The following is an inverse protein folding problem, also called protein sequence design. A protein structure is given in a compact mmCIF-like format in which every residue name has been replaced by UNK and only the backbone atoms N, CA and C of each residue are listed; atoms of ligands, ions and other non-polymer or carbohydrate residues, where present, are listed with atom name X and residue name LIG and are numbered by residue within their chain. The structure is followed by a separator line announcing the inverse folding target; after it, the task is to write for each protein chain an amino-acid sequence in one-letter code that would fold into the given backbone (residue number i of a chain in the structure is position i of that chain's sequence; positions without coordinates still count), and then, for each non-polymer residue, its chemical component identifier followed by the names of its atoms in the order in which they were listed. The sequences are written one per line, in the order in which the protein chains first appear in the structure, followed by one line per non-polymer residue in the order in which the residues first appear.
data_IF_317934247534
#
_entry.id   IF_317934247534
#
_cell.length_a   1.000
_cell.length_b   1.000
_cell.length_c   1.000
_cell.angle_alpha   90.00
_cell.angle_beta   90.00
_cell.angle_gamma   90.00
#
_symmetry.space_group_name_H-M   'P 1'
#
loop_
_entity.id
_entity.type
_entity.pdbx_description
1 polymer ?
#
# COMPACT_ATOMS: atom_id res chain seq x y z
N UNK A 1 -43.20 17.21 -39.14
CA UNK A 1 -42.72 18.08 -38.28
C UNK A 1 -42.48 16.87 -36.94
N UNK A 2 -43.75 16.30 -36.21
CA UNK A 2 -43.44 15.62 -35.02
C UNK A 2 -42.08 14.16 -35.62
N UNK A 3 -41.89 13.69 -36.70
CA UNK A 3 -40.89 12.77 -36.27
C UNK A 3 -39.41 13.17 -36.28
N UNK A 4 -39.04 14.77 -36.98
CA UNK A 4 -37.90 15.19 -37.06
C UNK A 4 -37.66 15.41 -35.37
N UNK A 5 -38.91 15.79 -34.51
CA UNK A 5 -38.58 16.29 -32.83
C UNK A 5 -38.42 14.74 -32.07
N UNK A 6 -38.96 14.28 -32.72
CA UNK A 6 -38.80 12.65 -31.85
C UNK A 6 -36.92 12.25 -31.96
N UNK A 7 -36.87 12.05 -33.14
CA UNK A 7 -35.18 11.47 -33.59
C UNK A 7 -34.59 12.46 -33.14
N UNK A 8 -34.17 13.97 -33.17
CA UNK A 8 -33.20 14.66 -32.34
C UNK A 8 -33.83 14.25 -30.76
N UNK A 9 -35.14 14.42 -30.04
CA UNK A 9 -34.89 13.89 -28.78
C UNK A 9 -34.39 12.20 -28.27
N UNK A 10 -34.63 11.27 -29.14
CA UNK A 10 -33.92 10.45 -29.54
C UNK A 10 -32.16 10.51 -29.17
N UNK A 11 -31.56 11.21 -30.22
CA UNK A 11 -30.02 11.60 -30.33
C UNK A 11 -29.73 12.48 -28.63
N UNK A 12 -30.68 13.32 -28.67
CA UNK A 12 -30.15 13.76 -27.69
C UNK A 12 -30.45 12.47 -26.14
N UNK A 13 -30.88 11.74 -25.81
CA UNK A 13 -31.27 10.40 -25.06
C UNK A 13 -29.99 9.99 -25.20
N UNK A 14 -29.81 9.37 -26.47
CA UNK A 14 -28.11 8.39 -26.90
C UNK A 14 -27.21 9.13 -26.02
N UNK A 15 -27.12 10.52 -26.43
CA UNK A 15 -25.87 11.65 -25.59
C UNK A 15 -26.07 11.45 -24.66
N UNK A 16 -26.79 12.01 -24.07
CA UNK A 16 -27.14 11.82 -22.77
C UNK A 16 -26.62 10.38 -21.82
N UNK A 17 -26.76 9.30 -21.88
CA UNK A 17 -26.45 7.88 -21.91
C UNK A 17 -25.43 7.86 -21.86
N UNK A 18 -24.62 8.00 -23.80
CA UNK A 18 -23.47 8.05 -23.49
C UNK A 18 -22.41 8.65 -22.75
N UNK A 19 -22.69 9.91 -22.44
CA UNK A 19 -22.56 10.92 -21.70
C UNK A 19 -22.13 10.16 -20.03
N UNK A 20 -23.07 9.87 -19.68
CA UNK A 20 -23.46 9.50 -18.45
C UNK A 20 -22.93 7.96 -17.92
N UNK A 21 -22.24 7.19 -19.03
CA UNK A 21 -21.29 6.31 -18.82
C UNK A 21 -20.05 6.41 -18.90
N UNK A 22 -19.52 7.30 -19.47
CA UNK A 22 -18.32 8.24 -19.68
C UNK A 22 -17.91 8.58 -18.20
N UNK A 23 -18.92 9.63 -18.26
CA UNK A 23 -19.06 10.08 -16.12
C UNK A 23 -18.58 8.71 -15.07
N UNK A 24 -19.67 8.07 -15.11
CA UNK A 24 -19.15 7.21 -14.66
C UNK A 24 -17.66 6.09 -14.51
N UNK A 25 -17.26 5.96 -15.69
CA UNK A 25 -15.93 5.27 -16.04
C UNK A 25 -14.98 6.51 -15.12
N UNK A 26 -15.23 7.86 -15.58
CA UNK A 26 -14.48 8.59 -14.87
C UNK A 26 -13.95 8.73 -13.42
N UNK A 27 -15.39 8.64 -13.00
CA UNK A 27 -15.40 8.50 -11.50
C UNK A 27 -14.83 7.17 -10.59
N UNK A 28 -15.66 6.27 -11.57
CA UNK A 28 -14.76 4.90 -11.09
C UNK A 28 -13.70 4.90 -11.02
N UNK A 29 -12.36 5.49 -11.69
CA UNK A 29 -11.26 5.13 -12.09
C UNK A 29 -10.73 6.60 -11.29
N UNK A 30 -11.68 7.42 -11.11
CA UNK A 30 -10.82 8.18 -10.00
C UNK A 30 -10.45 8.04 -8.37
N UNK A 31 -11.93 7.33 -8.42
CA UNK A 31 -11.96 6.96 -7.50
C UNK A 31 -10.98 5.31 -6.72
N UNK A 32 -10.85 4.88 -7.77
CA UNK A 32 -9.98 3.70 -8.07
C UNK A 32 -8.41 4.77 -7.28
N UNK A 33 -7.68 5.39 -7.88
CA UNK A 33 -6.76 6.09 -8.44
C UNK A 33 -6.49 6.94 -6.80
N UNK A 34 -7.47 7.58 -6.63
CA UNK A 34 -7.72 8.34 -4.88
C UNK A 34 -7.23 6.88 -4.20
N UNK A 35 -8.09 6.06 -3.84
CA UNK A 35 -7.65 4.39 -3.01
C UNK A 35 -6.43 4.25 -3.41
N UNK A 36 -5.71 3.72 -4.37
CA UNK A 36 -4.33 3.23 -4.02
C UNK A 36 -3.37 4.49 -3.95
N UNK A 37 -3.97 5.75 -4.29
CA UNK A 37 -3.22 6.71 -3.84
C UNK A 37 -3.17 6.71 -1.83
N UNK A 38 -4.51 6.55 -1.20
CA UNK A 38 -4.54 6.62 0.04
C UNK A 38 -3.38 5.11 0.76
N UNK A 39 -3.75 4.37 0.15
CA UNK A 39 -2.84 2.88 0.50
C UNK A 39 -1.59 3.03 -0.01
N UNK A 40 -0.52 3.73 -0.23
CA UNK A 40 0.42 4.35 -0.45
C UNK A 40 1.31 5.86 0.08
N UNK A 41 0.12 6.23 1.07
CA UNK A 41 0.71 7.51 1.60
C UNK A 41 1.67 7.08 2.29
N UNK A 42 3.02 7.70 2.32
CA UNK A 42 3.55 7.94 3.64
C UNK A 42 4.06 6.08 4.45
N UNK A 43 3.97 4.98 3.29
CA UNK A 43 4.43 3.80 3.71
C UNK A 43 5.85 4.08 5.06
N UNK A 44 5.77 3.50 6.22
CA UNK A 44 6.78 3.71 7.11
C UNK A 44 6.39 2.17 7.87
N UNK A 45 8.21 2.00 8.85
CA UNK A 45 7.79 0.49 9.30
C UNK A 45 8.04 1.63 10.85
N UNK A 46 6.82 0.87 11.70
CA UNK A 46 6.50 1.27 13.50
C UNK A 46 7.53 0.53 13.64
N UNK A 47 8.31 1.07 15.05
CA UNK A 47 8.96 0.31 15.96
C UNK A 47 7.68 -0.32 17.19
N UNK A 48 7.69 -1.45 17.34
CA UNK A 48 7.44 -2.14 17.93
C UNK A 48 7.64 -2.27 19.72
N UNK A 49 6.89 -1.97 20.45
CA UNK A 49 7.23 -2.18 21.94
C UNK A 49 8.40 -3.82 22.04
N UNK A 50 9.06 -2.71 22.92
CA UNK A 50 10.46 -4.16 23.68
C UNK A 50 11.46 -3.93 22.47
N UNK A 51 11.62 -3.75 21.26
CA UNK A 51 12.60 -3.05 20.43
C UNK A 51 14.04 -2.85 21.59
N UNK A 52 15.31 -3.26 21.34
CA UNK A 52 16.80 -3.06 22.01
C UNK A 52 17.23 -2.61 21.07
N UNK A 53 17.00 -1.71 19.94
CA UNK A 53 18.21 -1.09 19.27
C UNK A 53 16.74 -0.40 18.61
N UNK A 54 17.14 0.66 18.35
CA UNK A 54 16.78 1.84 18.03
C UNK A 54 16.72 1.77 16.12
N UNK A 55 16.95 0.68 15.46
CA UNK A 55 17.16 0.61 14.12
C UNK A 55 15.56 0.57 12.94
N UNK A 56 15.17 0.92 12.49
CA UNK A 56 14.45 1.55 11.87
C UNK A 56 14.64 1.38 10.55
N UNK A 57 13.86 0.39 9.92
CA UNK A 57 14.48 -0.05 8.22
C UNK A 57 13.35 0.52 7.24
N UNK A 58 14.11 1.38 6.65
CA UNK A 58 13.24 1.73 4.93
C UNK A 58 12.44 0.86 4.23
N UNK A 59 11.35 1.25 4.09
CA UNK A 59 10.47 0.70 3.05
C UNK A 59 10.57 1.55 1.95
N UNK A 60 10.43 0.95 1.18
CA UNK A 60 10.32 1.19 -0.35
C UNK A 60 9.31 0.60 -1.23
N UNK A 61 9.46 1.11 -2.54
CA UNK A 61 8.43 0.54 -3.14
C UNK A 61 6.89 1.24 -3.40
N UNK A 62 5.70 0.62 -4.21
CA UNK A 62 4.83 1.27 -4.33
C UNK A 62 3.49 0.08 -4.48
N UNK A 63 2.79 -0.26 -3.04
CA UNK A 63 1.83 -1.28 -2.60
C UNK A 63 1.00 -1.25 -4.05
N UNK A 64 0.84 -2.29 -4.64
CA UNK A 64 0.18 -2.69 -6.12
C UNK A 64 -1.45 -3.55 -5.18
N UNK A 65 -1.61 -3.84 -3.76
CA UNK A 65 -1.97 -4.70 -3.22
C UNK A 65 -3.95 -3.69 -3.30
N UNK A 66 -4.77 -4.18 -2.88
CA UNK A 66 -6.24 -3.17 -2.96
C UNK A 66 -6.74 -3.59 -1.40
N UNK A 67 -6.14 -4.49 -0.75
CA UNK A 67 -6.45 -4.71 0.97
C UNK A 67 -5.91 -3.92 1.79
N UNK A 68 -6.25 -3.22 2.48
CA UNK A 68 -5.67 -2.36 4.05
C UNK A 68 -5.46 -3.33 4.87
N UNK A 69 -4.22 -3.01 5.46
CA UNK A 69 -3.53 -4.49 6.56
C UNK A 69 -2.22 -3.50 7.05
N UNK A 70 -1.55 -4.91 7.64
CA UNK A 70 -0.35 -5.11 8.14
C UNK A 70 0.58 -5.69 7.91
N UNK A 71 1.84 -5.11 7.69
CA UNK A 71 3.20 -6.17 7.34
C UNK A 71 3.82 -6.06 9.09
N UNK A 72 3.99 -7.82 9.54
CA UNK A 72 4.57 -7.71 10.89
C UNK A 72 5.85 -8.44 10.51
N UNK A 73 7.20 -7.36 10.40
CA UNK A 73 8.43 -8.07 10.97
C UNK A 73 8.85 -8.42 12.46
N UNK A 74 9.57 -9.25 12.28
CA UNK A 74 10.10 -10.23 13.50
C UNK A 74 11.46 -10.70 13.05
N UNK A 75 12.48 -10.34 13.45
CA UNK A 75 13.72 -10.55 12.94
C UNK A 75 14.29 -11.90 13.81
N UNK A 76 15.08 -12.86 13.04
CA UNK A 76 15.41 -14.40 13.79
C UNK A 76 17.28 -14.20 13.22
N UNK A 77 17.90 -15.17 14.07
CA UNK A 77 19.27 -15.46 14.16
C UNK A 77 19.52 -16.80 13.24
N UNK A 78 20.12 -16.82 12.30
CA UNK A 78 20.42 -18.16 11.53
C UNK A 78 21.82 -18.29 11.19
N UNK A 79 22.51 -19.83 11.69
CA UNK A 79 23.70 -19.76 11.81
C UNK A 79 25.06 -18.61 11.60
N UNK A 80 24.78 -17.43 12.34
CA UNK A 80 25.97 -16.47 12.19
C UNK A 80 25.55 -15.15 10.90
N UNK A 81 24.47 -15.15 10.66
CA UNK A 81 23.65 -13.95 10.19
C UNK A 81 21.88 -13.85 10.70
N UNK A 82 21.76 -12.52 10.02
CA UNK A 82 20.64 -12.26 10.84
C UNK A 82 19.38 -12.29 9.31
N UNK A 83 18.41 -12.75 9.61
CA UNK A 83 16.92 -12.81 8.55
C UNK A 83 16.41 -12.40 9.67
N UNK A 84 15.27 -11.94 8.62
CA UNK A 84 13.89 -11.17 9.11
C UNK A 84 12.50 -12.41 8.24
N UNK A 85 11.43 -12.00 9.06
CA UNK A 85 10.11 -12.80 8.66
C UNK A 85 9.08 -11.45 8.34
N UNK A 86 8.39 -11.72 7.38
CA UNK A 86 7.00 -10.80 7.25
C UNK A 86 6.29 -11.85 7.68
N UNK A 87 5.15 -11.19 7.91
CA UNK A 87 3.70 -11.77 7.49
C UNK A 87 2.34 -10.52 8.13
N UNK A 88 1.18 -11.47 8.10
CA UNK A 88 0.07 -10.32 8.02
C UNK A 88 -0.53 -10.37 6.55
N UNK A 89 -0.16 -8.82 6.05
CA UNK A 89 -0.78 -8.98 4.42
C UNK A 89 -0.46 -10.07 3.46
N UNK A 90 1.14 -10.31 3.58
CA UNK A 90 1.68 -11.17 2.86
C UNK A 90 2.63 -12.08 3.49
N UNK A 91 3.42 -13.32 3.32
CA UNK A 91 4.57 -14.10 3.76
C UNK A 91 5.65 -13.69 3.21
N UNK A 92 6.87 -13.41 3.46
CA UNK A 92 8.28 -13.19 3.05
C UNK A 92 9.04 -13.57 4.01
N UNK A 93 10.29 -13.71 3.94
CA UNK A 93 11.42 -14.02 4.65
C UNK A 93 12.76 -13.13 3.62
N UNK A 94 13.67 -12.95 4.32
CA UNK A 94 15.25 -12.54 3.77
C UNK A 94 15.84 -12.08 4.81
N UNK A 95 17.53 -12.02 4.38
CA UNK A 95 18.22 -11.30 5.29
C UNK A 95 18.17 -9.95 5.75
N UNK A 96 18.18 -10.19 7.50
CA UNK A 96 18.40 -8.43 7.56
C UNK A 96 19.59 -7.86 7.31
N UNK A 97 19.47 -7.10 6.46
CA UNK A 97 20.64 -6.36 5.94
C UNK A 97 20.37 -5.06 5.33
N UNK A 98 21.54 -4.79 4.94
CA UNK A 98 21.76 -3.03 4.04
C UNK A 98 21.06 -3.55 2.81
N UNK A 99 20.41 -4.38 2.22
CA UNK A 99 20.13 -4.58 0.82
C UNK A 99 18.78 -4.86 0.59
N UNK A 100 17.83 -4.09 -0.13
CA UNK A 100 16.94 -3.83 -0.43
C UNK A 100 15.87 -5.60 -0.39
N UNK A 101 14.92 -5.88 0.21
CA UNK A 101 14.38 -7.31 0.18
C UNK A 101 12.95 -7.01 -0.18
N UNK A 102 12.49 -7.77 -0.79
CA UNK A 102 10.82 -7.74 -1.18
C UNK A 102 10.31 -8.34 -0.08
N UNK A 103 8.96 -7.70 0.09
CA UNK A 103 8.05 -7.66 1.49
C UNK A 103 6.87 -8.57 0.84
N UNK A 104 6.96 -9.22 -0.60
CA UNK A 104 6.17 -10.05 -1.14
C UNK A 104 5.57 -9.66 -2.62
N UNK A 105 4.81 -10.05 -2.99
CA UNK A 105 4.77 -10.01 -4.35
C UNK A 105 3.46 -8.39 -4.14
N UNK A 106 3.44 -7.86 -3.33
CA UNK A 106 3.19 -6.55 -3.50
C UNK A 106 3.50 -4.93 -3.38
N UNK A 107 4.83 -5.37 -4.25
CA UNK A 107 5.52 -4.22 -4.88
C UNK A 107 6.18 -3.70 -3.33
N UNK A 108 6.37 -3.95 -2.28
CA UNK A 108 6.82 -3.21 -0.92
C UNK A 108 8.43 -3.84 -1.15
N UNK A 109 9.45 -3.33 -0.55
CA UNK A 109 10.48 -4.00 -0.06
C UNK A 109 11.22 -3.08 1.16
N UNK A 110 12.00 -3.96 1.96
CA UNK A 110 12.46 -3.40 3.19
C UNK A 110 14.37 -3.61 2.95
N UNK A 111 15.01 -2.69 3.80
CA UNK A 111 15.86 -2.53 4.10
C UNK A 111 16.51 -2.13 5.71
N UNK A 112 17.00 -2.85 5.96
CA UNK A 112 17.28 -2.64 7.10
C UNK A 112 19.13 -1.21 6.93
N UNK A 113 18.83 0.00 7.73
CA UNK A 113 20.30 0.75 7.33
C UNK A 113 21.25 0.29 8.59
N UNK A 114 20.59 -0.58 9.57
CA UNK A 114 22.17 -1.30 10.57
C UNK A 114 21.57 -2.38 10.85
N UNK A 115 22.41 -3.44 11.43
CA UNK A 115 22.10 -4.32 12.00
C UNK A 115 20.77 -4.50 13.44
N UNK A 116 19.78 -5.12 13.22
CA UNK A 116 19.05 -5.10 14.06
C UNK A 116 19.38 -6.67 14.97
N UNK A 117 18.67 -6.68 16.08
CA UNK A 117 18.98 -7.29 16.87
C UNK A 117 17.72 -8.19 16.90
N UNK A 118 17.70 -9.25 17.32
CA UNK A 118 16.36 -10.38 17.13
C UNK A 118 15.11 -10.03 18.22
N UNK A 119 15.44 -9.31 18.94
CA UNK A 119 14.03 -8.95 19.97
C UNK A 119 13.41 -7.79 19.04
N UNK A 120 14.08 -7.64 18.00
CA UNK A 120 13.22 -6.27 17.47
C UNK A 120 12.38 -6.48 16.64
N UNK A 121 11.44 -5.62 16.42
CA UNK A 121 10.28 -6.47 15.58
C UNK A 121 9.36 -4.61 15.06
N UNK A 122 8.86 -4.56 13.61
CA UNK A 122 8.27 -3.36 13.64
C UNK A 122 6.91 -4.18 12.65
N UNK A 123 6.08 -3.02 12.56
CA UNK A 123 4.57 -2.79 11.89
C UNK A 123 4.22 -2.09 10.98
N UNK A 124 4.43 -2.18 9.70
CA UNK A 124 4.10 -1.21 8.50
C UNK A 124 2.86 -1.65 8.06
N UNK A 125 1.64 -0.48 8.59
CA UNK A 125 0.69 0.01 8.34
C UNK A 125 0.27 0.30 6.73
N UNK A 126 -0.94 -0.40 6.27
CA UNK A 126 -1.07 -0.28 4.58
C UNK A 126 -2.89 0.39 5.03
N UNK A 127 -3.21 1.77 4.80
CA UNK A 127 -2.40 2.87 4.67
C UNK A 127 -1.99 3.23 6.07
N UNK A 128 -0.69 4.10 5.86
CA UNK A 128 -0.48 4.72 7.42
C UNK A 128 -1.29 5.24 8.38
N UNK A 129 -1.61 4.27 9.41
CA UNK A 129 -2.62 4.87 9.90
C UNK A 129 -2.41 5.88 11.41
N UNK A 130 -0.76 5.72 11.39
CA UNK A 130 -0.02 6.76 12.44
C UNK A 130 0.35 8.04 12.01
N UNK A 131 0.43 7.99 10.20
CA UNK A 131 0.38 9.59 9.80
C UNK A 131 -1.11 10.10 10.00
N UNK A 132 -1.93 9.30 9.98
CA UNK A 132 -3.54 10.37 10.59
C UNK A 132 -3.87 10.88 11.99
N UNK A 133 -2.72 9.85 12.80
CA UNK A 133 -2.75 10.90 14.49
C UNK A 133 -1.72 11.67 14.83
N UNK A 134 -1.17 12.21 14.02
CA UNK A 134 -0.51 13.43 14.11
C UNK A 134 -1.71 14.35 13.47
N UNK A 135 -2.44 15.04 14.32
CA UNK A 135 -3.06 16.18 14.48
C UNK A 135 -1.80 17.44 14.70
N UNK A 136 -1.64 18.37 14.10
CA UNK A 136 -0.67 19.89 14.46
C UNK A 136 -1.29 20.40 15.79
#
# INVERSE_FOLDING_TARGET
MAEKAVAAAQVTLDNANASLINIKVQQDTAVQNAYATLLNTSITATVNPGNIDTVAPTISGTYTGTEPGEYKIKVYGVSGSLEFQASGLEFSTGGASGVPVPLGKRGLSIKFDSTPSTADSWTIYIPNTYSSCMWP
#
